data_IF_369474936554
#
_entry.id   IF_369474936554
#
_cell.length_a   1.000
_cell.length_b   1.000
_cell.length_c   1.000
_cell.angle_alpha   90.00
_cell.angle_beta   90.00
_cell.angle_gamma   90.00
#
_symmetry.space_group_name_H-M   'P 1'
#
loop_
_entity.id
_entity.type
_entity.pdbx_description
1 polymer ?
#
# COMPACT_ATOMS: atom_id res chain seq x y z
N UNK A 1 -1.36 -35.35 14.51
CA UNK A 1 -2.88 -35.97 13.34
C UNK A 1 -2.27 -35.16 12.19
N UNK A 2 -2.49 -36.09 11.32
CA UNK A 2 -2.28 -35.89 9.61
C UNK A 2 -3.55 -35.17 8.96
N UNK A 3 -3.60 -34.75 8.44
CA UNK A 3 -4.67 -34.03 7.59
C UNK A 3 -5.18 -35.30 6.49
N UNK A 4 -6.41 -35.63 6.91
CA UNK A 4 -6.96 -36.37 5.47
C UNK A 4 -7.08 -35.59 4.31
N UNK A 5 -7.03 -36.85 3.33
CA UNK A 5 -6.63 -36.71 1.85
C UNK A 5 -8.06 -35.75 0.94
N UNK A 6 -9.00 -36.03 1.71
CA UNK A 6 -9.87 -35.66 1.36
C UNK A 6 -10.12 -33.55 1.72
N UNK A 7 -9.36 -32.77 2.07
CA UNK A 7 -9.27 -31.30 2.45
C UNK A 7 -8.70 -31.15 1.12
N UNK A 8 -7.51 -31.38 0.56
CA UNK A 8 -7.04 -31.00 -0.77
C UNK A 8 -7.39 -30.84 -1.76
N UNK A 9 -8.62 -32.01 -2.09
CA UNK A 9 -9.77 -32.00 -3.22
C UNK A 9 -10.76 -31.10 -3.08
N UNK A 10 -11.17 -30.62 -1.96
CA UNK A 10 -12.36 -29.56 -1.98
C UNK A 10 -12.12 -28.41 -2.00
N UNK A 11 -10.45 -28.03 -1.41
CA UNK A 11 -10.02 -26.33 -1.81
C UNK A 11 -10.04 -26.11 -3.89
N UNK A 12 -9.07 -27.74 -4.19
CA UNK A 12 -9.09 -27.38 -5.54
C UNK A 12 -10.27 -27.10 -6.12
N UNK A 13 -11.05 -27.44 -6.01
CA UNK A 13 -12.57 -28.08 -6.34
C UNK A 13 -13.37 -26.31 -6.34
N UNK A 14 -13.35 -25.62 -4.80
CA UNK A 14 -13.68 -24.17 -4.84
C UNK A 14 -12.64 -23.59 -5.65
N UNK A 15 -11.54 -23.73 -5.91
CA UNK A 15 -10.69 -22.90 -6.68
C UNK A 15 -10.70 -22.78 -8.41
N UNK A 16 -11.31 -24.06 -8.66
CA UNK A 16 -11.36 -23.88 -10.01
C UNK A 16 -12.99 -23.38 -10.08
N UNK A 17 -14.01 -23.40 -9.21
CA UNK A 17 -14.94 -22.60 -9.90
C UNK A 17 -14.86 -21.37 -9.47
N UNK A 18 -14.56 -20.85 -8.48
CA UNK A 18 -14.14 -19.59 -8.54
C UNK A 18 -13.26 -18.71 -9.83
N UNK A 19 -12.16 -19.57 -10.58
CA UNK A 19 -11.58 -19.12 -11.77
C UNK A 19 -12.72 -19.45 -12.70
N UNK A 20 -14.06 -19.90 -12.79
CA UNK A 20 -14.56 -19.86 -14.07
C UNK A 20 -15.31 -18.82 -13.57
N UNK A 21 -16.09 -18.80 -12.94
CA UNK A 21 -16.69 -17.54 -12.30
C UNK A 21 -16.30 -15.78 -13.04
N UNK A 22 -14.80 -16.08 -12.71
CA UNK A 22 -14.35 -14.91 -12.85
C UNK A 22 -13.84 -14.44 -14.46
N UNK A 23 -14.29 -15.49 -15.25
CA UNK A 23 -14.04 -15.78 -16.77
C UNK A 23 -15.22 -14.83 -17.22
N UNK A 24 -16.69 -15.06 -16.40
CA UNK A 24 -18.13 -14.92 -17.29
C UNK A 24 -18.34 -13.43 -16.44
N UNK A 25 -17.58 -12.84 -15.66
CA UNK A 25 -18.32 -11.43 -15.17
C UNK A 25 -17.20 -10.11 -15.89
N UNK A 26 -17.44 -9.75 -17.14
CA UNK A 26 -16.64 -8.87 -17.96
C UNK A 26 -17.34 -7.36 -17.51
N UNK A 27 -18.23 -6.81 -16.49
CA UNK A 27 -19.14 -5.47 -16.66
C UNK A 27 -19.27 -5.71 -15.28
N UNK A 28 -19.26 -4.25 -14.79
CA UNK A 28 -19.93 -3.56 -13.62
C UNK A 28 -21.35 -4.20 -13.14
N UNK A 29 -22.05 -4.16 -14.27
CA UNK A 29 -23.56 -5.10 -14.69
C UNK A 29 -23.95 -6.05 -13.72
N UNK A 30 -22.71 -6.72 -14.81
CA UNK A 30 -23.25 -8.26 -14.22
C UNK A 30 -22.88 -8.53 -12.22
N UNK A 31 -22.31 -7.45 -11.81
CA UNK A 31 -22.22 -7.54 -10.13
C UNK A 31 -23.33 -7.64 -9.38
N UNK A 32 -24.87 -7.15 -9.67
CA UNK A 32 -25.79 -6.75 -9.36
C UNK A 32 -25.60 -5.42 -8.19
N UNK A 33 -25.09 -4.46 -8.88
CA UNK A 33 -24.82 -3.14 -8.34
C UNK A 33 -26.49 -2.24 -8.57
N UNK A 34 -26.62 -1.24 -7.88
CA UNK A 34 -28.03 -0.38 -7.52
C UNK A 34 -27.94 0.49 -8.78
N UNK A 35 -28.26 0.77 -9.47
CA UNK A 35 -28.10 2.11 -10.67
C UNK A 35 -27.39 3.55 -10.29
N UNK A 36 -27.53 4.09 -8.80
CA UNK A 36 -26.81 5.10 -8.75
C UNK A 36 -25.31 4.43 -8.27
N UNK A 37 -25.02 3.84 -8.11
CA UNK A 37 -23.21 3.07 -7.96
C UNK A 37 -23.01 2.99 -9.44
N UNK A 38 -23.87 2.34 -10.03
CA UNK A 38 -23.48 1.84 -11.63
C UNK A 38 -23.07 3.74 -12.51
N UNK A 39 -23.93 4.40 -12.22
CA UNK A 39 -23.82 5.91 -12.73
C UNK A 39 -22.64 6.52 -11.84
N UNK A 40 -21.96 6.24 -10.81
CA UNK A 40 -20.85 6.80 -10.45
C UNK A 40 -19.60 6.20 -10.77
N UNK A 41 -20.11 5.51 -10.89
CA UNK A 41 -18.55 3.97 -12.06
C UNK A 41 -18.55 4.66 -13.17
N UNK A 42 -19.65 4.88 -14.27
CA UNK A 42 -19.58 5.56 -15.33
C UNK A 42 -19.08 7.18 -15.31
N UNK A 43 -19.17 7.90 -14.41
CA UNK A 43 -18.72 9.19 -14.23
C UNK A 43 -16.98 9.32 -13.66
N UNK A 44 -16.81 7.95 -13.47
CA UNK A 44 -15.55 7.86 -12.89
C UNK A 44 -14.41 7.03 -14.09
N UNK A 45 -15.42 6.90 -15.27
CA UNK A 45 -14.56 5.92 -16.11
C UNK A 45 -14.14 4.49 -15.89
N UNK A 46 -15.32 4.60 -15.19
CA UNK A 46 -14.71 2.22 -14.81
C UNK A 46 -15.78 1.74 -15.81
N UNK A 47 -14.82 1.25 -16.91
CA UNK A 47 -15.73 0.52 -17.99
C UNK A 47 -15.44 -1.05 -17.20
N UNK A 48 -14.66 -1.64 -16.94
CA UNK A 48 -14.51 -3.01 -16.63
C UNK A 48 -14.11 -3.33 -14.97
N UNK A 49 -14.45 -4.27 -14.33
CA UNK A 49 -14.17 -4.77 -12.81
C UNK A 49 -12.89 -4.90 -12.80
N UNK A 50 -12.24 -4.45 -12.00
CA UNK A 50 -11.17 -5.12 -11.51
C UNK A 50 -10.86 -6.99 -10.98
N UNK A 51 -10.13 -7.86 -11.22
CA UNK A 51 -10.35 -9.38 -10.93
C UNK A 51 -10.44 -9.18 -9.18
N UNK A 52 -10.14 -8.41 -8.27
CA UNK A 52 -10.18 -8.41 -7.13
C UNK A 52 -11.81 -7.81 -6.67
N UNK A 53 -12.52 -6.61 -7.92
CA UNK A 53 -13.71 -6.54 -7.45
C UNK A 53 -14.71 -7.84 -8.06
N UNK A 54 -14.44 -8.54 -9.40
CA UNK A 54 -14.98 -9.82 -9.51
C UNK A 54 -15.64 -10.70 -8.46
N UNK A 55 -14.77 -10.73 -7.57
CA UNK A 55 -14.12 -11.90 -6.84
C UNK A 55 -14.40 -11.40 -5.32
N UNK A 56 -14.73 -10.09 -4.91
CA UNK A 56 -14.87 -9.71 -3.59
C UNK A 56 -16.35 -9.19 -3.64
N UNK A 57 -16.77 -8.36 -4.37
CA UNK A 57 -17.69 -7.82 -4.51
C UNK A 57 -19.26 -9.13 -4.71
N UNK A 58 -19.76 -9.79 -4.71
CA UNK A 58 -20.70 -10.99 -4.97
C UNK A 58 -21.04 -11.03 -3.99
N UNK A 59 -19.76 -12.05 -2.85
CA UNK A 59 -19.93 -12.79 -1.09
C UNK A 59 -20.25 -11.19 -0.30
N UNK A 60 -19.53 -9.94 -0.80
CA UNK A 60 -20.19 -8.95 -0.25
C UNK A 60 -20.97 -8.28 -0.08
N UNK A 61 -21.76 -8.51 -0.87
CA UNK A 61 -23.47 -7.91 -1.13
C UNK A 61 -24.15 -8.94 -0.66
N UNK A 62 -23.95 -10.57 -0.38
CA UNK A 62 -24.41 -11.36 0.48
C UNK A 62 -24.36 -11.16 1.73
N UNK A 63 -23.40 -10.28 2.11
CA UNK A 63 -23.19 -10.17 3.63
C UNK A 63 -21.98 -10.93 4.45
N UNK A 64 -21.08 -12.03 3.44
CA UNK A 64 -20.18 -12.54 4.03
C UNK A 64 -18.94 -11.68 4.58
N UNK A 65 -17.86 -12.34 5.37
CA UNK A 65 -16.97 -11.33 5.18
C UNK A 65 -15.86 -11.71 4.16
N UNK A 66 -15.19 -10.90 4.23
CA UNK A 66 -14.11 -10.97 2.84
C UNK A 66 -12.40 -11.07 3.32
N UNK A 67 -11.84 -11.92 3.37
CA UNK A 67 -10.00 -12.19 3.24
C UNK A 67 -9.76 -11.93 1.92
N UNK A 68 -9.07 -10.49 1.76
CA UNK A 68 -8.61 -10.23 0.55
C UNK A 68 -6.69 -9.81 0.53
N UNK A 69 -6.17 -10.84 -0.28
CA UNK A 69 -4.66 -10.54 -0.97
C UNK A 69 -4.58 -9.52 -1.88
N UNK A 70 -4.15 -8.78 -2.16
CA UNK A 70 -3.79 -7.87 -3.14
C UNK A 70 -3.12 -6.78 -2.57
N UNK A 71 -2.44 -6.64 -4.02
CA UNK A 71 -1.62 -4.89 -3.95
C UNK A 71 -2.08 -3.79 -3.75
N UNK A 72 -1.32 -2.68 -3.48
CA UNK A 72 -2.21 -1.43 -3.63
C UNK A 72 -2.56 -1.22 -5.13
N UNK A 73 -3.19 -0.55 -5.13
CA UNK A 73 -3.94 -0.26 -7.08
C UNK A 73 -4.69 -1.20 -7.54
N UNK A 74 -4.80 -2.39 -7.10
CA UNK A 74 -5.73 -3.59 -7.25
C UNK A 74 -6.81 -3.10 -7.72
N UNK A 75 -8.05 -2.25 -7.06
CA UNK A 75 -9.15 -1.76 -7.10
C UNK A 75 -9.57 -1.80 -5.50
N UNK A 76 -9.16 -2.36 -4.37
CA UNK A 76 -9.66 -3.01 -3.60
C UNK A 76 -10.69 -1.85 -2.69
N UNK A 77 -10.34 -0.61 -2.78
CA UNK A 77 -10.69 0.54 -2.24
C UNK A 77 -12.71 0.40 -3.10
N UNK A 78 -13.19 0.10 -4.82
CA UNK A 78 -14.32 0.27 -5.11
C UNK A 78 -14.44 -1.42 -4.21
N UNK A 79 -13.67 -2.45 -4.25
CA UNK A 79 -14.54 -3.96 -3.93
C UNK A 79 -15.23 -3.88 -2.71
N UNK A 80 -14.43 -3.14 -1.68
CA UNK A 80 -15.33 -3.30 -0.28
C UNK A 80 -16.48 -1.96 -0.20
N UNK A 81 -16.06 -0.92 -0.70
CA UNK A 81 -16.72 0.49 -0.80
C UNK A 81 -18.40 0.35 -1.53
N UNK A 82 -18.58 -0.04 -2.64
CA UNK A 82 -19.20 -0.66 -3.28
C UNK A 82 -20.63 -1.45 -2.38
N UNK A 83 -19.92 -2.48 -2.17
CA UNK A 83 -21.13 -3.43 -1.17
C UNK A 83 -21.50 -2.24 -0.25
N UNK A 84 -19.94 -1.52 0.86
CA UNK A 84 -20.71 -0.78 1.66
C UNK A 84 -21.39 0.08 1.43
N UNK A 85 -21.60 1.07 0.38
CA UNK A 85 -22.55 2.30 -0.16
C UNK A 85 -23.86 1.19 -0.62
N UNK A 86 -24.00 0.17 -1.12
CA UNK A 86 -25.10 -0.03 -1.69
C UNK A 86 -26.10 -0.63 -0.38
N UNK A 87 -25.22 -1.17 0.58
CA UNK A 87 -25.88 -1.46 1.85
C UNK A 87 -26.68 -0.62 2.74
N UNK A 88 -25.85 0.63 2.75
CA UNK A 88 -26.03 1.81 3.52
C UNK A 88 -27.23 2.60 2.61
N UNK A 89 -27.35 2.86 1.65
CA UNK A 89 -28.39 3.94 1.09
C UNK A 89 -29.83 3.75 1.61
N UNK A 90 -29.91 2.26 1.80
CA UNK A 90 -31.35 2.16 2.62
C UNK A 90 -31.49 2.61 3.87
N UNK A 91 -29.95 2.54 4.98
CA UNK A 91 -30.26 3.10 5.75
C UNK A 91 -30.59 4.64 6.85
N UNK A 92 -31.18 4.78 7.60
CA UNK A 92 -31.68 5.73 8.38
C UNK A 92 -29.81 6.79 8.39
N UNK A 93 -30.13 7.96 8.29
CA UNK A 93 -28.82 8.70 8.58
C UNK A 93 -28.29 8.94 10.71
N UNK A 94 -27.33 9.56 10.34
CA UNK A 94 -27.18 9.96 11.42
C UNK A 94 -26.37 9.31 12.64
N UNK A 95 -26.05 7.94 12.22
CA UNK A 95 -24.93 7.21 12.70
C UNK A 95 -24.62 6.72 11.58
N UNK A 96 -22.95 6.26 12.48
CA UNK A 96 -21.46 6.16 11.52
C UNK A 96 -22.47 4.40 11.62
N UNK A 97 -22.26 3.82 10.87
CA UNK A 97 -22.60 2.31 10.25
C UNK A 97 -21.21 1.38 9.43
N UNK A 98 -20.22 2.23 8.53
CA UNK A 98 -19.00 1.58 8.45
C UNK A 98 -17.93 2.40 9.16
N UNK A 99 -16.92 1.43 9.50
CA UNK A 99 -15.71 2.02 9.68
C UNK A 99 -14.42 1.16 8.94
N UNK A 100 -13.55 2.43 8.03
CA UNK A 100 -12.88 1.66 7.34
C UNK A 100 -11.18 2.41 8.34
N UNK A 101 -10.19 1.63 8.73
CA UNK A 101 -8.95 1.59 8.87
C UNK A 101 -8.05 1.59 8.20
N UNK A 102 -7.04 2.23 7.92
CA UNK A 102 -5.71 2.46 7.18
C UNK A 102 -4.95 3.29 8.31
N UNK A 103 -3.36 2.73 7.47
CA UNK A 103 -2.07 2.67 8.02
C UNK A 103 -2.04 3.81 8.62
N UNK A 104 -1.62 4.87 6.96
CA UNK A 104 -1.74 6.17 6.90
C UNK A 104 -2.55 7.27 6.29
N UNK A 105 -2.20 8.48 6.92
CA UNK A 105 -3.20 9.86 6.38
C UNK A 105 -3.80 9.98 4.92
N UNK A 106 -2.82 9.83 4.28
CA UNK A 106 -2.71 9.88 2.76
C UNK A 106 -3.22 8.80 2.41
N UNK A 107 -3.39 7.42 2.90
CA UNK A 107 -4.29 6.13 2.62
C UNK A 107 -6.05 6.31 2.88
N UNK A 108 -5.55 7.02 4.10
CA UNK A 108 -6.91 7.43 4.62
C UNK A 108 -8.31 8.34 4.05
N UNK A 109 -7.20 9.60 3.60
CA UNK A 109 -7.79 10.61 2.60
C UNK A 109 -8.02 9.79 1.17
N UNK A 110 -7.30 9.03 0.71
CA UNK A 110 -7.64 8.78 -0.74
C UNK A 110 -8.68 7.76 -0.78
N UNK A 111 -8.95 6.89 0.39
CA UNK A 111 -9.99 6.30 0.93
C UNK A 111 -11.37 6.78 0.87
N UNK A 112 -11.34 7.64 1.32
CA UNK A 112 -12.16 8.99 1.91
C UNK A 112 -12.66 9.42 0.54
N UNK A 113 -11.76 10.13 -0.16
CA UNK A 113 -11.98 10.86 -1.41
C UNK A 113 -13.00 9.93 -2.46
N UNK A 114 -11.95 8.24 -2.71
CA UNK A 114 -12.50 7.55 -3.48
C UNK A 114 -14.12 6.92 -3.07
N UNK A 115 -14.60 7.09 -1.76
CA UNK A 115 -15.63 6.84 -1.43
C UNK A 115 -16.68 7.64 -1.71
N UNK A 116 -16.20 8.96 -1.57
CA UNK A 116 -16.92 10.02 -1.94
C UNK A 116 -17.57 10.45 -3.33
N UNK A 117 -16.41 9.68 -4.42
CA UNK A 117 -16.60 10.15 -5.87
C UNK A 117 -17.57 8.82 -6.34
N UNK A 118 -17.46 7.55 -5.33
CA UNK A 118 -18.74 6.27 -5.54
C UNK A 118 -19.68 6.54 -4.74
N UNK A 119 -19.83 7.53 -3.68
CA UNK A 119 -21.53 7.77 -2.96
C UNK A 119 -21.57 9.31 -4.30
N UNK A 120 -21.63 9.44 -5.25
CA UNK A 120 -21.55 10.83 -5.78
C UNK A 120 -23.33 11.01 -5.74
N UNK A 121 -24.07 9.90 -6.41
CA UNK A 121 -25.38 9.51 -6.70
C UNK A 121 -26.23 8.71 -5.46
N UNK A 122 -26.42 9.20 -4.12
CA UNK A 122 -26.32 8.57 -3.14
C UNK A 122 -26.81 9.98 -1.95
N UNK A 123 -26.89 9.74 -0.92
CA UNK A 123 -27.18 10.38 0.09
C UNK A 123 -25.83 10.11 1.34
N UNK A 124 -25.04 9.05 1.41
CA UNK A 124 -23.75 8.42 2.07
C UNK A 124 -23.01 9.58 2.02
N UNK A 125 -22.84 9.68 3.30
CA UNK A 125 -21.78 10.81 3.75
C UNK A 125 -20.64 9.99 4.68
N UNK A 126 -19.41 10.42 3.80
CA UNK A 126 -18.01 10.06 4.00
C UNK A 126 -17.38 10.99 5.21
N UNK A 127 -16.55 10.53 6.04
CA UNK A 127 -15.66 11.41 7.12
C UNK A 127 -14.40 10.54 7.29
N UNK A 128 -13.31 11.32 6.89
CA UNK A 128 -12.13 11.15 6.98
C UNK A 128 -11.30 11.50 8.36
N UNK A 129 -10.78 10.67 9.32
CA UNK A 129 -9.99 10.93 10.81
C UNK A 129 -8.97 10.41 10.53
N UNK A 130 -7.35 11.55 10.50
CA UNK A 130 -6.34 11.08 10.77
C UNK A 130 -5.35 12.34 11.40
N UNK A 131 -4.48 12.19 11.67
CA UNK A 131 -3.51 12.80 12.87
C UNK A 131 -2.96 13.98 11.69
N UNK A 132 -2.40 14.68 12.18
CA UNK A 132 -1.19 15.87 11.46
C UNK A 132 -2.48 17.27 10.87
N UNK A 133 -3.46 17.43 10.80
CA UNK A 133 -4.78 18.02 10.78
C UNK A 133 -5.83 18.28 12.04
N UNK A 134 -6.44 19.51 12.26
CA UNK A 134 -6.66 20.10 13.13
C UNK A 134 -7.86 19.24 13.96
N UNK A 135 -8.30 19.30 15.03
CA UNK A 135 -9.04 18.36 15.60
C UNK A 135 -11.01 18.94 15.49
N UNK A 136 -10.82 19.97 15.00
CA UNK A 136 -12.07 20.85 15.30
C UNK A 136 -12.75 20.10 14.04
N UNK A 137 -12.26 20.64 12.63
CA UNK A 137 -13.03 20.17 11.76
C UNK A 137 -13.08 18.62 11.62
N UNK A 138 -12.83 17.71 12.04
CA UNK A 138 -12.92 16.29 12.12
C UNK A 138 -13.87 16.11 13.28
N UNK A 139 -14.20 17.01 14.24
CA UNK A 139 -15.24 16.66 15.21
C UNK A 139 -16.36 17.39 15.03
N UNK A 140 -16.49 18.71 13.75
CA UNK A 140 -17.48 19.28 12.81
C UNK A 140 -18.09 18.02 12.27
N UNK A 141 -17.70 17.32 11.38
CA UNK A 141 -17.55 16.46 10.52
C UNK A 141 -18.05 15.22 10.89
N UNK A 142 -18.04 14.49 12.54
CA UNK A 142 -17.95 13.48 13.03
C UNK A 142 -19.83 14.19 13.24
N UNK A 143 -19.90 15.40 13.98
CA UNK A 143 -21.14 16.03 14.60
C UNK A 143 -22.39 16.09 13.40
N UNK A 144 -21.96 16.46 12.62
CA UNK A 144 -23.15 16.63 10.94
C UNK A 144 -23.58 15.45 10.60
N UNK A 145 -22.74 14.07 11.40
CA UNK A 145 -23.15 12.77 10.91
C UNK A 145 -22.38 12.01 9.57
N UNK A 146 -21.74 11.25 9.89
CA UNK A 146 -21.09 10.40 8.77
C UNK A 146 -21.43 8.96 9.15
N UNK A 147 -21.97 8.50 7.78
CA UNK A 147 -22.10 7.18 7.68
C UNK A 147 -21.05 5.95 7.50
N UNK A 148 -19.86 6.89 6.99
CA UNK A 148 -18.98 5.78 6.96
C UNK A 148 -17.69 6.61 7.10
N UNK A 149 -16.83 6.30 8.48
CA UNK A 149 -15.58 6.67 8.81
C UNK A 149 -14.41 6.04 8.95
N UNK A 150 -13.68 6.84 8.08
CA UNK A 150 -12.31 6.68 7.70
C UNK A 150 -10.75 6.62 8.22
N UNK A 151 -10.87 6.23 9.22
CA UNK A 151 -9.70 6.21 9.69
C UNK A 151 -8.28 5.79 10.18
N UNK A 152 -7.28 6.72 10.67
CA UNK A 152 -6.14 6.16 11.01
C UNK A 152 -6.03 5.29 12.70
N UNK A 153 -5.76 4.58 12.82
CA UNK A 153 -6.20 4.28 14.34
C UNK A 153 -5.64 5.39 15.60
N UNK A 154 -4.38 5.73 14.90
CA UNK A 154 -4.09 6.95 16.30
C UNK A 154 -5.24 8.16 17.16
N UNK A 155 -5.57 8.90 15.70
CA UNK A 155 -6.49 9.78 15.52
C UNK A 155 -7.94 9.52 15.83
N UNK A 156 -8.38 8.07 15.60
CA UNK A 156 -9.58 7.54 16.21
C UNK A 156 -9.83 7.30 17.82
N UNK A 157 -8.44 6.62 18.15
CA UNK A 157 -8.40 6.52 19.36
C UNK A 157 -8.74 7.47 20.23
N UNK A 158 -7.63 8.68 19.94
CA UNK A 158 -8.04 10.33 20.79
C UNK A 158 -9.46 10.96 20.41
N UNK A 159 -10.34 10.37 19.03
CA UNK A 159 -11.65 10.86 19.07
C UNK A 159 -12.81 9.66 19.78
N UNK A 160 -12.26 8.56 20.00
CA UNK A 160 -12.88 7.50 21.02
C UNK A 160 -12.81 7.71 22.83
N UNK A 161 -11.41 8.05 23.30
CA UNK A 161 -11.26 8.87 24.21
C UNK A 161 -11.65 9.94 25.21
N UNK A 162 -12.40 10.64 23.79
CA UNK A 162 -12.66 12.03 24.06
C UNK A 162 -14.36 11.78 23.69
N UNK A 163 -14.66 10.64 23.49
CA UNK A 163 -16.25 10.55 23.23
C UNK A 163 -16.74 11.32 22.23
N UNK A 164 -16.12 11.78 20.78
CA UNK A 164 -16.75 12.49 19.83
C UNK A 164 -16.93 11.77 18.78
N UNK A 165 -16.24 10.63 18.47
CA UNK A 165 -16.92 9.31 18.13
C UNK A 165 -17.19 8.34 18.78
N UNK A 166 -18.41 7.45 17.89
CA UNK A 166 -18.85 6.46 19.18
C UNK A 166 -18.62 4.90 17.73
N UNK A 167 -18.91 3.76 18.28
CA UNK A 167 -18.67 2.88 17.26
C UNK A 167 -19.62 1.66 17.35
N UNK A 168 -20.65 2.21 18.57
CA UNK A 168 -22.02 1.26 18.56
C UNK A 168 -22.79 0.58 17.62
N UNK A 169 -23.04 1.59 16.46
CA UNK A 169 -23.70 1.00 15.37
C UNK A 169 -22.92 1.00 14.32
N UNK A 170 -21.41 0.25 14.46
CA UNK A 170 -20.89 0.27 13.12
C UNK A 170 -21.32 -1.35 12.84
N UNK A 171 -21.80 -1.51 11.29
CA UNK A 171 -22.35 -3.12 10.78
C UNK A 171 -21.25 -3.43 9.81
N UNK A 172 -20.43 -2.77 9.78
CA UNK A 172 -18.91 -2.69 8.39
C UNK A 172 -18.00 -2.54 9.10
N UNK A 173 -17.01 -3.21 8.74
CA UNK A 173 -15.63 -3.24 9.39
C UNK A 173 -14.92 -3.08 8.03
N UNK A 174 -13.66 -2.60 7.63
CA UNK A 174 -12.16 -2.51 6.88
C UNK A 174 -11.39 -2.69 7.83
N UNK A 175 -10.34 -3.34 7.42
CA UNK A 175 -8.96 -3.05 7.57
C UNK A 175 -8.22 -3.28 6.41
N UNK A 176 -8.02 -1.97 5.75
CA UNK A 176 -6.94 -2.18 4.54
C UNK A 176 -5.30 -1.98 4.88
N UNK A 177 -4.38 -2.56 4.10
CA UNK A 177 -3.63 -2.89 4.19
C UNK A 177 -2.85 -2.90 5.90
N UNK A 178 -3.08 -4.25 6.45
CA UNK A 178 -3.27 -4.39 7.94
C UNK A 178 -1.87 -5.11 8.22
N UNK A 179 -1.20 -5.87 7.14
CA UNK A 179 0.30 -6.22 7.84
C UNK A 179 1.45 -4.39 7.62
N UNK A 180 0.92 -3.66 7.07
CA UNK A 180 1.48 -2.42 7.15
C UNK A 180 0.81 -1.69 8.60
N UNK A 181 -0.09 -1.64 9.00
CA UNK A 181 -0.65 -1.34 10.46
C UNK A 181 0.39 -2.13 11.67
N UNK A 182 0.54 -3.21 11.57
CA UNK A 182 1.71 -4.14 12.41
C UNK A 182 2.88 -3.36 11.68
N UNK A 183 3.48 -3.31 10.91
CA UNK A 183 5.05 -2.73 11.07
C UNK A 183 5.08 -1.20 11.49
N UNK A 184 4.02 -1.08 11.47
CA UNK A 184 3.81 0.65 12.34
C UNK A 184 3.78 0.38 13.49
N UNK A 185 3.23 -0.48 14.29
CA UNK A 185 3.30 -0.88 15.80
C UNK A 185 1.63 -0.57 16.13
N UNK A 186 0.62 -0.61 15.47
CA UNK A 186 -0.50 -0.11 15.44
C UNK A 186 -1.49 -1.11 16.16
N UNK A 187 -1.42 -2.56 15.65
CA UNK A 187 -1.70 -3.64 16.10
C UNK A 187 -2.44 -3.90 17.11
N UNK A 188 -2.23 -3.02 18.84
CA UNK A 188 -2.72 -2.69 19.93
C UNK A 188 -3.51 -1.73 19.95
N UNK A 189 -3.24 -0.80 19.05
CA UNK A 189 -4.38 0.45 18.67
C UNK A 189 -5.87 -0.24 17.70
N UNK A 190 -5.38 -1.39 16.88
CA UNK A 190 -6.09 -1.80 16.21
C UNK A 190 -7.25 -2.76 16.75
N UNK A 191 -6.94 -3.41 17.80
CA UNK A 191 -7.76 -4.30 18.74
C UNK A 191 -8.30 -3.70 19.40
N UNK A 192 -7.85 -2.69 19.93
CA UNK A 192 -8.57 -1.70 21.02
C UNK A 192 -10.02 -0.88 20.49
N UNK A 193 -10.02 -0.60 19.27
CA UNK A 193 -11.09 0.00 18.47
C UNK A 193 -11.90 -1.28 17.96
N UNK A 194 -11.59 -2.28 17.29
CA UNK A 194 -12.31 -3.45 17.47
C UNK A 194 -13.07 -3.90 18.35
N UNK A 195 -12.32 -3.75 19.76
CA UNK A 195 -13.12 -4.59 20.61
C UNK A 195 -14.15 -3.48 21.31
N UNK A 196 -14.51 -2.58 20.56
CA UNK A 196 -15.78 -1.13 20.64
C UNK A 196 -16.35 -1.06 19.85
N UNK A 197 -16.38 -2.04 18.70
CA UNK A 197 -17.26 -2.37 17.64
C UNK A 197 -18.11 -3.43 18.12
N UNK A 198 -19.64 -3.48 17.30
CA UNK A 198 -20.24 -4.67 17.28
C UNK A 198 -19.68 -6.07 16.76
N UNK A 199 -20.13 -6.94 17.99
CA UNK A 199 -19.74 -8.43 17.38
C UNK A 199 -20.41 -8.89 16.52
N UNK A 200 -21.48 -8.28 15.78
CA UNK A 200 -22.43 -8.75 14.83
C UNK A 200 -21.87 -7.86 13.68
N UNK A 201 -21.05 -7.91 12.74
CA UNK A 201 -20.98 -7.56 11.84
C UNK A 201 -20.07 -7.92 10.63
N UNK A 202 -20.50 -7.18 9.49
CA UNK A 202 -19.59 -7.84 8.19
C UNK A 202 -18.10 -7.89 8.11
N UNK A 203 -17.30 -8.19 8.05
CA UNK A 203 -15.35 -7.32 8.01
C UNK A 203 -15.04 -7.93 6.90
N UNK A 204 -14.45 -6.75 6.22
CA UNK A 204 -13.29 -7.28 5.26
C UNK A 204 -12.12 -6.81 5.39
N UNK A 205 -10.98 -7.78 5.35
CA UNK A 205 -9.33 -7.51 5.67
C UNK A 205 -8.89 -7.79 4.19
N UNK A 206 -8.05 -6.92 3.99
CA UNK A 206 -6.87 -6.66 3.23
C UNK A 206 -5.36 -6.84 3.34
N UNK A 207 -4.56 -7.37 3.00
CA UNK A 207 -3.55 -7.50 3.21
C UNK A 207 -2.32 -7.70 2.36
N UNK A 208 -1.32 -7.56 1.70
CA UNK A 208 -0.55 -8.02 1.05
C UNK A 208 0.19 -9.26 1.64
N UNK A 209 0.11 -9.65 3.06
CA UNK A 209 1.00 -10.49 3.36
C UNK A 209 0.38 -11.33 4.61
N UNK A 210 0.55 -12.47 4.92
CA UNK A 210 0.13 -13.13 6.11
C UNK A 210 0.71 -13.86 6.60
N UNK A 211 1.63 -13.15 7.49
CA UNK A 211 2.38 -13.72 8.69
C UNK A 211 1.71 -13.84 9.68
N UNK A 212 2.25 -14.89 10.49
CA UNK A 212 1.56 -15.60 11.93
C UNK A 212 1.10 -14.41 12.57
N UNK A 213 1.43 -13.05 13.03
CA UNK A 213 0.29 -12.25 13.95
C UNK A 213 -0.55 -11.76 13.11
N UNK A 214 -0.79 -11.64 11.64
CA UNK A 214 -1.88 -11.14 10.99
C UNK A 214 -2.35 -12.32 10.72
N UNK A 215 -2.50 -13.69 10.73
CA UNK A 215 -3.03 -15.09 10.69
C UNK A 215 -3.86 -14.63 12.16
N UNK A 216 -3.25 -14.77 12.85
CA UNK A 216 -4.17 -14.31 14.23
C UNK A 216 -4.79 -13.40 14.59
N UNK A 217 -4.57 -12.35 14.30
CA UNK A 217 -5.80 -11.46 14.03
C UNK A 217 -7.01 -11.79 13.12
N UNK A 218 -6.83 -12.40 11.76
CA UNK A 218 -7.96 -12.68 11.13
C UNK A 218 -8.20 -13.83 11.99
N UNK A 219 -7.94 -15.15 12.19
CA UNK A 219 -8.96 -15.66 12.90
C UNK A 219 -9.29 -14.96 14.26
N UNK A 220 -9.26 -14.20 14.79
CA UNK A 220 -10.10 -12.91 15.43
C UNK A 220 -11.26 -12.13 15.37
N UNK A 221 -10.90 -12.37 14.20
CA UNK A 221 -12.04 -10.72 13.73
C UNK A 221 -13.03 -11.66 12.44
N UNK A 222 -12.59 -12.39 11.97
CA UNK A 222 -13.45 -13.14 10.84
C UNK A 222 -14.31 -13.96 10.91
N UNK A 223 -15.31 -14.05 10.43
CA UNK A 223 -16.02 -15.18 10.64
C UNK A 223 -16.33 -16.16 9.10
N UNK A 224 -15.97 -17.22 9.06
CA UNK A 224 -15.82 -17.75 7.68
C UNK A 224 -15.59 -17.14 6.80
N UNK A 225 -14.75 -16.71 6.14
CA UNK A 225 -14.42 -15.66 5.29
C UNK A 225 -14.39 -16.29 4.12
N UNK A 226 -14.72 -15.45 2.84
CA UNK A 226 -14.55 -16.00 1.93
C UNK A 226 -12.75 -15.00 1.51
N UNK A 227 -12.10 -16.22 0.54
CA UNK A 227 -10.84 -15.82 0.47
C UNK A 227 -10.91 -15.72 -1.20
N UNK A 228 -10.47 -14.38 -1.09
CA UNK A 228 -9.66 -14.10 -2.42
C UNK A 228 -8.45 -13.39 -2.38
N UNK A 229 -7.85 -14.42 -3.06
CA UNK A 229 -6.52 -14.21 -2.98
C UNK A 229 -5.98 -14.20 -4.69
N UNK A 230 -5.85 -12.74 -5.07
CA UNK A 230 -5.08 -12.81 -6.30
C UNK A 230 -3.72 -13.48 -5.96
N UNK A 231 -3.63 -14.33 -6.61
CA UNK A 231 -2.12 -15.06 -7.38
C UNK A 231 -1.56 -13.79 -7.19
N UNK A 232 -0.49 -13.36 -6.34
CA UNK A 232 0.08 -12.91 -6.21
C UNK A 232 1.00 -13.72 -7.57
N UNK A 233 0.98 -13.12 -8.34
CA UNK A 233 1.81 -13.35 -9.82
C UNK A 233 3.46 -12.26 -9.69
N UNK A 234 3.85 -12.90 -8.41
CA UNK A 234 5.39 -12.61 -8.51
C UNK A 234 6.07 -13.32 -9.97
N UNK A 235 4.80 -13.27 -11.10
CA UNK A 235 5.52 -13.13 -12.23
C UNK A 235 6.28 -11.86 -12.26
N UNK A 236 7.27 -11.69 -12.47
CA UNK A 236 8.14 -10.55 -12.80
C UNK A 236 7.31 -9.88 -14.21
N UNK A 237 6.73 -8.90 -13.75
CA UNK A 237 6.06 -8.19 -14.45
C UNK A 237 7.21 -7.68 -15.83
N UNK A 238 6.28 -8.49 -16.73
CA UNK A 238 7.84 -8.67 -18.00
C UNK A 238 8.44 -7.68 -18.60
N UNK A 239 7.79 -5.70 -17.83
CA UNK A 239 7.98 -4.68 -18.48
C UNK A 239 8.82 -4.25 -17.38
N UNK A 240 9.37 -4.86 -16.01
CA UNK A 240 9.83 -4.32 -15.24
C UNK A 240 11.47 -4.21 -15.09
N UNK A 241 12.35 -3.58 -15.19
CA UNK A 241 13.87 -3.68 -15.57
C UNK A 241 14.28 -3.08 -13.93
N UNK A 242 15.13 -3.98 -12.92
CA UNK A 242 15.62 -3.80 -11.76
C UNK A 242 16.98 -3.94 -12.26
N UNK A 243 17.91 -2.24 -12.48
CA UNK A 243 19.27 -2.47 -12.34
C UNK A 243 19.67 -2.25 -10.84
N UNK A 244 21.13 -2.62 -10.46
CA UNK A 244 21.97 -2.12 -9.43
C UNK A 244 23.01 -1.53 -9.73
N UNK A 245 23.28 -0.62 -8.97
CA UNK A 245 24.52 0.22 -9.05
C UNK A 245 25.44 0.29 -7.78
N UNK A 246 26.80 -0.33 -8.36
CA UNK A 246 27.71 -0.44 -7.16
C UNK A 246 28.53 1.14 -7.36
N UNK A 247 28.21 1.72 -5.93
CA UNK A 247 28.31 3.06 -5.71
C UNK A 247 29.02 3.58 -4.14
N UNK A 248 30.09 3.68 -3.80
CA UNK A 248 30.48 4.81 -2.65
C UNK A 248 29.12 5.44 -1.96
N UNK A 249 29.07 5.58 -0.43
CA UNK A 249 28.09 5.90 -0.07
C UNK A 249 27.84 7.66 -0.16
N UNK A 250 29.00 8.16 -0.31
CA UNK A 250 29.70 9.60 -0.57
C UNK A 250 29.43 9.66 -1.98
N UNK A 251 28.91 8.81 -2.69
CA UNK A 251 29.06 9.17 -3.92
C UNK A 251 27.56 8.95 -5.10
N UNK A 252 27.27 8.56 -4.21
CA UNK A 252 25.31 8.42 -4.12
C UNK A 252 24.52 9.30 -4.71
N UNK A 253 25.18 10.60 -4.42
CA UNK A 253 24.13 12.12 -5.00
C UNK A 253 24.85 12.21 -5.60
N UNK A 254 25.79 11.77 -6.75
CA UNK A 254 26.78 12.09 -7.81
C UNK A 254 26.35 11.14 -9.01
N UNK A 255 26.19 10.34 -8.60
CA UNK A 255 25.52 9.55 -9.23
C UNK A 255 24.13 9.41 -9.59
N UNK A 256 23.04 10.52 -8.56
CA UNK A 256 22.07 10.62 -9.19
C UNK A 256 22.28 11.45 -9.94
N UNK A 257 22.51 12.76 -9.66
CA UNK A 257 22.75 13.74 -10.73
C UNK A 257 23.03 13.38 -11.84
N UNK A 258 23.94 12.51 -11.87
CA UNK A 258 24.43 12.03 -13.76
C UNK A 258 23.60 11.30 -14.28
N UNK A 259 22.51 10.43 -13.58
CA UNK A 259 21.54 9.30 -14.13
C UNK A 259 20.64 10.59 -14.56
N UNK A 260 19.89 11.69 -13.77
CA UNK A 260 19.21 12.70 -13.84
C UNK A 260 19.62 13.46 -15.15
N UNK A 261 20.70 13.13 -15.84
CA UNK A 261 20.97 14.07 -17.02
C UNK A 261 20.15 13.44 -18.05
N UNK A 262 19.60 12.04 -18.30
CA UNK A 262 18.98 11.47 -19.05
C UNK A 262 17.83 11.86 -18.95
N UNK A 263 17.17 11.95 -20.00
CA UNK A 263 15.81 12.77 -19.99
C UNK A 263 14.82 11.90 -20.02
N UNK A 264 15.17 10.77 -19.96
CA UNK A 264 14.02 9.67 -20.17
C UNK A 264 13.62 9.15 -18.53
N UNK A 265 15.02 10.02 -18.05
CA UNK A 265 14.41 9.95 -16.24
C UNK A 265 13.10 11.16 -16.01
N UNK A 266 12.11 11.25 -16.43
CA UNK A 266 10.92 12.48 -16.85
C UNK A 266 10.58 12.26 -14.90
N UNK A 267 10.64 11.58 -14.77
CA UNK A 267 9.52 11.20 -12.86
C UNK A 267 10.09 10.35 -12.83
N UNK A 268 10.60 10.55 -10.99
CA UNK A 268 11.10 9.50 -10.17
C UNK A 268 10.53 9.62 -8.67
N UNK A 269 10.47 8.59 -7.98
CA UNK A 269 10.71 8.71 -6.51
C UNK A 269 12.09 8.53 -6.20
N UNK A 270 12.69 8.97 -5.45
CA UNK A 270 14.00 8.66 -4.42
C UNK A 270 13.66 8.29 -3.23
N UNK A 271 14.19 7.22 -2.87
CA UNK A 271 13.49 6.40 -1.33
C UNK A 271 15.10 6.35 -0.49
N UNK A 272 14.95 7.16 0.03
CA UNK A 272 16.10 7.27 1.15
C UNK A 272 15.33 6.97 3.19
N UNK A 273 16.69 6.04 3.39
CA UNK A 273 15.92 5.45 4.69
C UNK A 273 15.77 6.12 6.09
N UNK A 274 16.24 7.71 5.95
CA UNK A 274 16.19 9.05 7.17
C UNK A 274 15.65 9.84 6.65
N UNK A 275 15.13 10.47 7.49
CA UNK A 275 14.39 12.10 7.15
C UNK A 275 15.56 13.22 6.88
N UNK A 276 16.61 12.92 7.71
CA UNK A 276 18.02 13.09 7.60
C UNK A 276 18.70 13.68 6.36
N UNK A 277 18.60 12.14 5.49
CA UNK A 277 19.21 11.83 4.65
C UNK A 277 17.81 12.46 3.39
N UNK A 278 16.66 12.36 3.42
CA UNK A 278 15.85 12.76 3.18
C UNK A 278 16.17 14.54 2.47
N UNK A 279 15.78 15.08 3.34
CA UNK A 279 16.35 16.56 3.30
C UNK A 279 17.79 17.19 2.54
N UNK A 280 19.01 16.57 3.23
CA UNK A 280 20.12 16.45 2.64
C UNK A 280 20.33 15.91 1.44
N UNK A 281 19.58 15.25 0.45
CA UNK A 281 19.31 14.72 -0.65
C UNK A 281 18.81 15.68 -1.39
N UNK A 282 17.29 16.25 -1.17
CA UNK A 282 16.89 17.60 -1.61
C UNK A 282 17.62 18.66 -1.82
N UNK A 283 18.17 19.43 -0.82
CA UNK A 283 19.08 20.50 -0.82
C UNK A 283 19.74 19.86 -1.97
N UNK A 284 20.63 18.67 -1.86
CA UNK A 284 21.71 18.49 -3.18
C UNK A 284 21.24 18.73 -4.28
N UNK A 285 20.01 18.17 -4.67
CA UNK A 285 19.13 18.07 -6.40
C UNK A 285 18.84 19.57 -6.43
N UNK A 286 18.42 20.15 -5.40
CA UNK A 286 18.27 21.54 -5.57
C UNK A 286 19.29 22.86 -5.97
N UNK A 287 20.63 22.73 -5.47
CA UNK A 287 22.03 22.74 -5.65
C UNK A 287 22.09 22.37 -7.38
N UNK A 288 21.83 21.63 -7.90
CA UNK A 288 22.29 21.05 -9.33
C UNK A 288 20.87 21.20 -10.39
N UNK A 289 19.54 22.63 -9.63
CA UNK A 289 18.88 23.07 -9.99
C UNK A 289 18.10 22.03 -10.59
N UNK A 290 18.07 20.89 -10.19
CA UNK A 290 16.90 19.29 -10.33
C UNK A 290 15.35 20.24 -9.73
N UNK A 291 14.38 20.00 -10.32
CA UNK A 291 12.87 20.12 -9.66
C UNK A 291 12.57 19.09 -8.81
N UNK A 292 12.55 19.21 -7.74
CA UNK A 292 12.35 18.27 -6.42
C UNK A 292 11.90 18.89 -5.50
N UNK A 293 10.91 17.70 -4.63
CA UNK A 293 10.20 18.10 -3.40
C UNK A 293 10.39 17.02 -2.24
N UNK A 294 10.08 16.69 -1.36
CA UNK A 294 10.43 15.75 -0.25
C UNK A 294 9.27 15.61 0.51
N UNK A 295 8.75 14.31 1.01
CA UNK A 295 7.68 13.74 2.10
C UNK A 295 8.74 13.07 2.86
N UNK A 296 8.20 13.26 4.51
CA UNK A 296 8.72 12.42 5.64
C UNK A 296 8.05 12.51 6.59
N UNK A 297 8.10 12.27 7.82
CA UNK A 297 7.36 12.23 9.12
C UNK A 297 7.40 13.95 9.64
N UNK A 298 8.42 14.42 9.36
CA UNK A 298 8.39 16.01 10.04
C UNK A 298 7.87 16.87 9.39
N UNK A 299 7.83 16.87 8.01
CA UNK A 299 6.37 17.94 7.02
C UNK A 299 5.10 18.13 7.57
N UNK A 300 4.58 18.76 7.53
CA UNK A 300 3.18 18.75 7.88
C UNK A 300 2.40 18.20 6.95
N UNK A 301 0.98 18.05 7.33
CA UNK A 301 0.14 17.01 5.87
C UNK A 301 -0.46 18.32 4.84
N UNK A 302 -0.11 19.40 5.27
CA UNK A 302 -0.53 20.54 4.05
C UNK A 302 0.87 20.12 2.96
N UNK A 303 2.06 20.36 3.38
CA UNK A 303 2.98 20.66 2.61
C UNK A 303 3.21 19.20 2.08
N UNK A 304 2.99 17.64 2.51
CA UNK A 304 3.06 16.37 1.89
C UNK A 304 1.95 16.46 1.45
N UNK A 305 0.80 16.92 1.07
CA UNK A 305 -0.42 16.93 0.08
C UNK A 305 0.42 17.83 -1.31
N UNK A 306 0.83 18.96 -1.04
CA UNK A 306 1.37 19.83 -1.78
C UNK A 306 2.62 19.27 -2.42
N UNK A 307 3.64 19.06 -2.13
CA UNK A 307 4.37 18.11 -2.81
C UNK A 307 3.97 16.70 -3.54
N UNK A 308 2.92 16.22 -3.13
CA UNK A 308 2.45 14.85 -3.97
C UNK A 308 1.99 15.67 -5.00
N UNK A 309 0.58 16.68 -4.89
CA UNK A 309 -0.24 17.35 -6.19
C UNK A 309 0.96 17.68 -7.01
N UNK A 310 1.79 18.46 -7.06
CA UNK A 310 2.69 19.19 -7.47
C UNK A 310 3.84 17.97 -8.65
N UNK A 311 3.59 16.94 -7.73
CA UNK A 311 4.78 16.35 -8.33
C UNK A 311 3.90 15.27 -9.25
N UNK A 312 2.81 15.33 -9.18
CA UNK A 312 1.67 14.34 -10.00
C UNK A 312 1.14 15.54 -11.24
N UNK A 313 1.44 16.84 -11.40
CA UNK A 313 1.35 17.59 -11.94
C UNK A 313 2.40 17.82 -13.30
N UNK A 314 3.70 16.98 -12.72
CA UNK A 314 5.15 17.46 -13.26
C UNK A 314 5.47 18.21 -12.89
N UNK A 315 5.43 19.62 -11.85
CA UNK A 315 6.14 20.29 -11.40
C UNK A 315 7.67 20.25 -10.80
N UNK A 316 7.57 18.94 -10.25
CA UNK A 316 8.75 18.39 -9.70
C UNK A 316 9.12 16.97 -10.42
N UNK A 317 9.90 16.80 -10.69
CA UNK A 317 10.98 15.59 -11.69
C UNK A 317 11.11 14.59 -10.22
N UNK A 318 11.84 14.73 -9.39
CA UNK A 318 11.72 13.97 -8.41
C UNK A 318 10.96 14.30 -7.18
N UNK A 319 10.89 13.14 -6.58
CA UNK A 319 9.98 13.43 -5.11
C UNK A 319 11.25 12.48 -4.28
N UNK A 320 11.61 12.89 -3.26
CA UNK A 320 12.18 11.90 -2.12
C UNK A 320 11.73 12.21 -0.73
N UNK A 321 11.58 10.57 -0.81
CA UNK A 321 10.26 10.00 0.49
C UNK A 321 11.61 9.28 1.18
N UNK A 322 10.72 9.16 2.32
CA UNK A 322 11.24 7.82 3.32
C UNK A 322 10.00 6.70 3.13
N UNK A 323 10.23 5.30 3.42
CA UNK A 323 9.43 4.28 3.42
C UNK A 323 7.86 4.58 4.11
N UNK A 324 8.29 5.50 5.39
CA UNK A 324 6.87 5.44 6.13
C UNK A 324 6.31 6.55 5.34
N UNK A 325 6.67 7.65 5.07
CA UNK A 325 5.74 8.81 4.40
C UNK A 325 5.15 8.56 2.48
N UNK A 326 5.86 6.84 2.43
CA UNK A 326 5.88 6.65 0.91
C UNK A 326 4.75 6.36 0.75
N UNK A 327 4.05 5.43 1.86
CA UNK A 327 3.31 4.29 2.20
C UNK A 327 2.00 4.63 2.33
N UNK A 328 1.18 4.09 1.44
CA UNK A 328 -0.61 4.54 1.39
C UNK A 328 -0.04 5.91 -0.21
N UNK A 329 1.49 6.07 -0.75
CA UNK A 329 0.72 7.47 -1.04
C UNK A 329 0.79 6.69 -2.73
N UNK A 330 -0.72 7.02 -3.58
CA UNK A 330 -1.09 6.75 -4.91
C UNK A 330 0.08 7.60 -5.45
N UNK A 331 0.68 6.83 -5.76
CA UNK A 331 1.78 7.37 -7.41
C UNK A 331 2.07 5.93 -8.21
N UNK A 332 0.68 5.89 -8.77
CA UNK A 332 0.34 4.99 -9.65
C UNK A 332 1.14 5.94 -11.09
N UNK A 333 2.26 4.56 -11.96
CA UNK A 333 2.45 4.81 -13.01
C UNK A 333 3.53 5.70 -13.37
N UNK A 334 4.95 5.57 -12.34
CA UNK A 334 5.94 6.45 -12.22
C UNK A 334 6.80 5.60 -12.93
N UNK A 335 7.62 6.24 -14.24
CA UNK A 335 8.59 5.99 -14.91
C UNK A 335 9.38 5.50 -14.14
N UNK A 336 9.93 5.81 -13.22
CA UNK A 336 11.51 5.75 -12.05
C UNK A 336 11.10 5.23 -10.45
N UNK A 337 11.74 4.25 -9.89
CA UNK A 337 11.43 4.06 -8.48
C UNK A 337 13.52 4.18 -8.20
N UNK A 338 14.10 4.74 -7.69
CA UNK A 338 14.97 5.19 -7.29
C UNK A 338 15.45 4.79 -5.86
N UNK A 339 15.76 3.41 -5.51
CA UNK A 339 16.78 3.16 -4.12
C UNK A 339 17.86 3.44 -3.90
N UNK A 340 17.74 5.28 -3.60
CA UNK A 340 19.33 5.99 -2.97
C UNK A 340 19.65 4.65 -1.77
N UNK A 341 18.89 4.67 -1.06
CA UNK A 341 19.27 3.85 0.30
C UNK A 341 18.89 2.28 0.34
N UNK A 342 19.24 1.09 -0.36
CA UNK A 342 19.04 -0.10 -0.18
C UNK A 342 18.16 0.11 1.30
N UNK A 343 16.80 -0.56 1.20
CA UNK A 343 15.82 -0.68 2.56
C UNK A 343 16.09 -2.18 3.25
N UNK A 344 15.63 -1.81 5.03
CA UNK A 344 16.11 -2.53 5.96
C UNK A 344 15.41 -4.25 5.62
N UNK A 345 13.89 -3.96 5.08
CA UNK A 345 13.70 -5.24 4.79
C UNK A 345 12.89 -5.71 3.18
N UNK A 346 13.73 -6.56 3.18
CA UNK A 346 13.00 -7.36 1.62
C UNK A 346 11.40 -6.96 1.07
N UNK A 347 10.63 -7.16 1.89
CA UNK A 347 8.88 -6.26 1.93
C UNK A 347 8.94 -5.04 1.29
N UNK A 348 9.62 -4.21 2.09
CA UNK A 348 9.79 -3.11 1.71
C UNK A 348 10.63 -2.62 0.01
N UNK A 349 11.47 -3.11 -0.53
CA UNK A 349 11.86 -3.31 -1.64
C UNK A 349 10.78 -3.50 -2.68
N UNK A 350 9.96 -4.84 -2.37
CA UNK A 350 8.89 -4.94 -3.12
C UNK A 350 7.44 -3.73 -3.30
N UNK A 351 7.21 -3.18 -2.14
CA UNK A 351 6.34 -1.96 -2.06
C UNK A 351 6.94 -0.75 -2.24
N UNK A 352 8.21 -0.27 -3.07
CA UNK A 352 8.80 0.40 -2.72
C UNK A 352 9.01 0.60 -5.27
N UNK A 353 9.17 -0.46 -5.31
CA UNK A 353 9.29 -1.20 -6.88
C UNK A 353 7.61 -1.38 -7.68
N UNK A 354 7.52 -1.75 -6.50
CA UNK A 354 5.98 -1.65 -6.94
C UNK A 354 4.94 -0.31 -7.60
N UNK A 355 5.44 0.89 -7.33
CA UNK A 355 5.51 2.22 -7.22
C UNK A 355 5.39 2.41 -8.53
N UNK A 356 6.48 1.89 -9.65
CA UNK A 356 6.57 1.64 -11.21
C UNK A 356 5.84 0.39 -11.95
N UNK A 357 5.80 0.54 -13.17
CA UNK A 357 5.63 -0.70 -14.04
C UNK A 357 3.84 -1.65 -14.03
N UNK A 358 3.17 -0.42 -13.42
CA UNK A 358 1.79 -0.77 -13.24
C UNK A 358 0.96 -0.58 -14.48
N UNK A 359 -0.33 -1.32 -14.82
CA UNK A 359 -1.21 -0.72 -15.60
C UNK A 359 -0.63 -1.20 -17.29
N UNK A 360 0.14 -2.03 -17.88
CA UNK A 360 0.56 -2.05 -18.86
C UNK A 360 1.70 -1.08 -19.06
N UNK A 361 2.37 -0.28 -18.02
CA UNK A 361 3.63 1.01 -18.21
C UNK A 361 4.70 -0.46 -18.39
N UNK A 362 5.63 -0.01 -19.06
CA UNK A 362 6.97 -0.35 -18.43
C UNK A 362 7.59 0.47 -17.58
N UNK A 363 8.72 0.19 -16.52
CA UNK A 363 8.97 0.83 -15.19
C UNK A 363 10.03 0.34 -14.97
N UNK A 364 11.15 1.19 -15.09
CA UNK A 364 12.42 1.10 -13.80
C UNK A 364 12.82 1.11 -12.64
N UNK A 365 13.12 0.12 -11.72
CA UNK A 365 13.59 0.41 -10.73
C UNK A 365 15.17 0.47 -10.61
N UNK A 366 15.89 1.35 -9.92
CA UNK A 366 17.14 1.43 -10.16
C UNK A 366 17.89 1.54 -8.73
N UNK A 367 18.59 1.13 -8.63
CA UNK A 367 19.18 0.67 -6.51
C UNK A 367 20.49 1.07 -6.16
N UNK A 368 21.06 1.72 -5.73
CA UNK A 368 22.75 2.38 -5.04
C UNK A 368 23.11 1.41 -4.41
N UNK A 369 24.16 0.58 -4.08
CA UNK A 369 24.31 -0.08 -3.25
C UNK A 369 25.88 -0.01 -2.53
N UNK A 370 25.96 0.46 -1.39
CA UNK A 370 27.29 0.84 -1.21
C UNK A 370 27.96 -0.83 -0.65
N UNK A 371 29.19 -0.93 -0.61
CA UNK A 371 29.81 -1.87 0.14
C UNK A 371 28.90 -3.07 1.18
N UNK A 372 28.69 -1.68 2.23
CA UNK A 372 28.05 -2.18 3.43
C UNK A 372 26.72 -2.74 3.52
N UNK A 373 25.85 -2.64 2.22
CA UNK A 373 24.80 -2.55 2.12
C UNK A 373 24.47 -3.63 1.10
N UNK A 374 25.24 -4.58 0.92
CA UNK A 374 25.44 -6.04 0.15
C UNK A 374 24.78 -7.40 0.67
N UNK A 375 24.89 -7.06 2.10
CA UNK A 375 24.11 -7.99 2.90
C UNK A 375 22.50 -7.72 2.53
N UNK A 376 22.41 -7.01 2.56
CA UNK A 376 20.83 -6.38 2.58
C UNK A 376 20.28 -7.07 1.09
N UNK A 377 21.27 -6.95 0.10
CA UNK A 377 20.77 -6.64 -1.45
C UNK A 377 20.96 -8.63 -1.67
N UNK A 378 21.73 -9.65 -0.76
CA UNK A 378 21.47 -10.37 -0.90
C UNK A 378 20.08 -11.42 -0.02
N UNK A 379 19.33 -10.09 0.92
CA UNK A 379 18.70 -11.02 0.97
C UNK A 379 17.61 -10.44 0.34
N UNK A 380 17.33 -9.26 -0.30
CA UNK A 380 16.69 -9.58 -1.45
C UNK A 380 16.43 -10.21 -2.10
N UNK A 381 17.64 -10.39 -2.98
CA UNK A 381 17.61 -11.26 -4.34
C UNK A 381 16.90 -12.51 -3.66
N UNK A 382 17.44 -13.13 -2.34
CA UNK A 382 16.49 -14.62 -1.76
C UNK A 382 15.62 -14.33 -1.69
N UNK A 383 14.61 -13.52 -1.64
CA UNK A 383 13.61 -13.49 -1.54
C UNK A 383 12.50 -13.48 -2.78
N UNK A 384 13.31 -12.72 -3.99
CA UNK A 384 13.08 -12.65 -5.20
C UNK A 384 13.20 -14.45 -6.19
N UNK A 385 14.06 -15.28 -5.47
CA UNK A 385 14.43 -16.16 -6.18
C UNK A 385 15.31 -16.25 -7.07
N UNK A 386 15.71 -14.83 -7.70
CA UNK A 386 16.63 -14.31 -8.57
C UNK A 386 17.86 -13.44 -7.89
N UNK A 387 19.00 -13.50 -8.58
CA UNK A 387 19.83 -12.03 -8.68
C UNK A 387 19.16 -10.89 -9.31
N UNK A 388 19.52 -9.70 -9.47
CA UNK A 388 19.16 -8.73 -10.04
C UNK A 388 20.36 -8.46 -10.74
N UNK A 389 20.23 -7.78 -11.93
CA UNK A 389 21.16 -6.99 -12.60
C UNK A 389 21.82 -6.16 -12.08
N UNK A 390 23.65 -6.08 -12.70
CA UNK A 390 24.36 -5.10 -12.37
C UNK A 390 24.87 -4.09 -13.38
N UNK A 391 23.93 -2.98 -13.14
CA UNK A 391 24.58 -1.81 -14.36
C UNK A 391 26.24 -1.85 -13.94
N UNK A 392 27.08 -1.07 -15.22
CA UNK A 392 27.49 -0.31 -15.65
C UNK A 392 27.58 0.92 -14.83
N UNK A 393 28.30 1.74 -13.98
CA UNK A 393 28.07 2.74 -13.09
C UNK A 393 28.90 3.91 -14.11
N UNK A 394 27.86 5.38 -14.64
CA UNK A 394 29.11 5.58 -15.51
C UNK A 394 29.90 6.78 -14.74
N UNK A 395 30.31 6.59 -13.57
CA UNK A 395 30.68 7.81 -12.75
C UNK A 395 32.08 6.55 -12.70
N UNK A 396 31.60 5.69 -11.77
CA UNK A 396 32.65 4.54 -11.76
C UNK A 396 32.34 3.68 -12.55
N UNK A 397 32.88 3.21 -13.71
CA UNK A 397 33.06 2.06 -14.58
C UNK A 397 34.20 0.87 -14.22
N UNK A 398 34.99 1.06 -13.29
CA UNK A 398 35.83 -0.15 -12.22
C UNK A 398 35.32 -0.20 -11.52
N UNK A 399 34.50 0.24 -10.75
CA UNK A 399 34.14 -0.29 -9.50
C UNK A 399 33.02 -1.61 -9.57
N UNK A 400 33.56 -2.71 -9.20
CA UNK A 400 32.92 -4.16 -8.75
C UNK A 400 32.06 -4.50 -8.81
N UNK A 401 31.42 -4.72 -10.43
CA UNK A 401 30.05 -5.33 -10.54
C UNK A 401 29.82 -6.69 -9.60
N UNK A 402 30.71 -7.27 -9.06
CA UNK A 402 30.81 -8.30 -8.27
C UNK A 402 30.68 -8.39 -6.73
N UNK A 403 29.86 -9.21 -6.72
CA UNK A 403 30.21 -9.26 -4.78
C UNK A 403 31.07 -9.56 -4.07
N UNK A 404 31.66 -8.61 -3.11
CA UNK A 404 32.61 -8.99 -2.91
C UNK A 404 32.60 -10.26 -1.99
N UNK A 405 33.85 -11.24 -2.17
CA UNK A 405 33.52 -12.61 -2.20
C UNK A 405 34.08 -13.15 -0.69
N UNK A 406 33.43 -13.73 0.09
CA UNK A 406 33.11 -13.86 1.84
C UNK A 406 34.67 -13.82 1.93
N UNK A 407 34.75 -12.91 3.07
CA UNK A 407 36.22 -13.49 3.65
C UNK A 407 36.47 -14.46 4.34
N UNK A 408 37.42 -15.36 3.95
CA UNK A 408 37.66 -16.80 4.50
C UNK A 408 38.36 -16.19 5.85
N UNK A 409 37.80 -16.33 7.05
CA UNK A 409 38.47 -15.76 8.51
C UNK A 409 38.88 -17.16 8.72
N UNK A 410 40.21 -17.29 8.61
CA UNK A 410 41.20 -18.49 8.67
C UNK A 410 41.45 -17.74 10.27
N UNK A 411 40.05 -19.18 11.17
CA UNK A 411 40.48 -18.75 12.83
C UNK A 411 41.98 -19.90 12.87
N UNK A 412 42.73 -18.85 13.68
CA UNK A 412 44.25 -19.46 13.78
C UNK A 412 43.76 -20.48 15.26
N UNK A 413 44.45 -21.98 14.69
CA UNK A 413 44.36 -22.35 15.34
C UNK A 413 45.14 -22.52 16.60
N UNK A 414 44.94 -22.36 18.19
CA UNK A 414 45.27 -22.21 19.44
C UNK A 414 46.46 -23.36 19.58
N UNK A 415 47.43 -22.63 19.86
CA UNK A 415 48.62 -23.50 19.71
C UNK A 415 48.47 -23.94 21.19
N UNK A 416 48.24 -25.27 21.20
CA UNK A 416 48.85 -26.05 22.76
C UNK A 416 50.30 -26.05 22.99
N UNK A 417 50.39 -25.47 24.43
CA UNK A 417 51.56 -25.77 24.80
C UNK A 417 51.29 -26.85 26.02
#
# INVERSE_FOLDING_TARGET
MRATPRDLSDERDRAAHTLERSSVISTFEKLGLRPPLQAALLDLGFTEPTPIQVLAIPPALEGRDVLGSAETGSGKTAAFGLPILQRLMDRPRGKTRALVLAPTRELADQIAKHLMSLAKHTNVKVAAIYGGVGFRPQLNALKRGADILVATPGRLRDHLKQRTARLDDIEMLVLDEADRMLDMGFLPDVRRIIAQVPAKRQTFFFSATLSAQISGLVREILRDPVRVELAAKIAPVKTLSQTLYAVPQEKKTDLLVELLKDNNIYSAIAFTRTKARANRLAAALEKHRVPVNLIHGDRSQSQRTHALEKFKQGQYRVLVATDIAARGIDISALGHVINYDVPLVAADYFHRVGRTARAKASGDAITFVSSDEEPLIRQIEHTLGKRLERGKNPLFPEASTEPPKPRVVYRSRPRRR
#
